data_IF_985046076367
#
_entry.id   IF_985046076367
#
_cell.length_a   1.000
_cell.length_b   1.000
_cell.length_c   1.000
_cell.angle_alpha   90.00
_cell.angle_beta   90.00
_cell.angle_gamma   90.00
#
_symmetry.space_group_name_H-M   'P 1'
#
loop_
_entity.id
_entity.type
_entity.pdbx_description
1 polymer ?
#
# COMPACT_ATOMS: atom_id res chain seq x y z
N UNK A 1 -0.48 -18.93 20.58
CA UNK A 1 0.63 -19.08 19.12
C UNK A 1 -0.12 -18.34 18.02
N UNK A 2 -0.24 -17.33 17.26
CA UNK A 2 -1.34 -16.94 16.24
C UNK A 2 -0.85 -18.46 14.87
N UNK A 3 -1.56 -19.43 13.99
CA UNK A 3 -1.44 -19.80 13.15
C UNK A 3 -0.57 -19.24 12.02
N UNK A 4 -0.27 -20.48 11.53
CA UNK A 4 0.88 -20.29 10.19
C UNK A 4 0.46 -19.42 8.98
N UNK A 5 -0.59 -19.15 9.07
CA UNK A 5 -1.44 -19.37 7.51
C UNK A 5 -1.86 -17.63 7.17
N UNK A 6 -1.63 -16.76 7.75
CA UNK A 6 -2.05 -15.23 7.65
C UNK A 6 -1.00 -14.72 6.49
N UNK A 7 0.40 -14.72 6.93
CA UNK A 7 1.02 -14.06 5.69
C UNK A 7 1.63 -14.87 4.59
N UNK A 8 0.63 -14.55 3.80
CA UNK A 8 1.05 -14.91 2.23
C UNK A 8 2.14 -13.87 1.19
N UNK A 9 3.06 -13.81 0.71
CA UNK A 9 3.72 -13.04 -0.02
C UNK A 9 4.02 -13.58 -1.37
N UNK A 10 4.04 -12.69 -2.30
CA UNK A 10 4.15 -12.92 -4.14
C UNK A 10 5.59 -12.13 -4.21
N UNK A 11 6.53 -12.77 -4.73
CA UNK A 11 7.21 -12.40 -5.44
C UNK A 11 6.83 -10.98 -6.33
N UNK A 12 7.96 -10.09 -6.36
CA UNK A 12 7.45 -9.13 -7.29
C UNK A 12 8.56 -8.53 -7.81
N UNK A 13 8.19 -8.66 -9.12
CA UNK A 13 9.51 -8.04 -10.23
C UNK A 13 9.49 -7.19 -10.86
N UNK A 14 10.29 -6.51 -11.44
CA UNK A 14 10.30 -4.80 -11.95
C UNK A 14 9.42 -4.71 -12.41
N UNK A 15 8.65 -5.26 -13.54
CA UNK A 15 7.51 -4.58 -14.35
C UNK A 15 6.72 -4.54 -13.15
N UNK A 16 6.00 -5.46 -12.08
CA UNK A 16 5.03 -5.17 -11.54
C UNK A 16 5.13 -4.23 -10.07
N UNK A 17 6.34 -4.37 -9.70
CA UNK A 17 6.89 -2.91 -8.75
C UNK A 17 6.72 -1.88 -10.18
N UNK A 18 6.86 -1.34 -11.25
CA UNK A 18 7.01 0.27 -11.97
C UNK A 18 5.49 -0.01 -11.90
N UNK A 19 4.39 -1.33 -12.06
CA UNK A 19 2.40 -1.43 -12.73
C UNK A 19 2.26 -0.91 -10.82
N UNK A 20 2.64 -1.04 -10.08
CA UNK A 20 2.24 -0.40 -9.08
C UNK A 20 2.33 0.45 -8.65
N UNK A 21 4.05 1.41 -8.58
CA UNK A 21 3.77 2.69 -8.52
C UNK A 21 3.18 3.90 -9.30
N UNK A 22 2.89 3.61 -10.64
CA UNK A 22 2.25 4.01 -11.37
C UNK A 22 0.84 4.19 -11.11
N UNK A 23 0.04 3.05 -10.37
CA UNK A 23 -1.48 3.01 -9.97
C UNK A 23 -1.51 4.21 -8.72
N UNK A 24 -0.23 4.07 -8.03
CA UNK A 24 -0.06 4.57 -7.08
C UNK A 24 -0.18 5.83 -6.86
N UNK A 25 0.36 6.54 -8.11
CA UNK A 25 0.66 8.16 -8.84
C UNK A 25 -0.81 8.67 -8.69
N UNK A 26 -1.34 7.51 -10.30
CA UNK A 26 -2.60 7.42 -10.65
C UNK A 26 -3.91 7.73 -9.48
N UNK A 27 -3.85 7.03 -8.88
CA UNK A 27 -5.29 7.06 -7.80
C UNK A 27 -4.69 8.40 -6.92
N UNK A 28 -3.48 8.75 -6.75
CA UNK A 28 -3.22 9.84 -5.71
C UNK A 28 -3.23 11.05 -6.38
N UNK A 29 -3.18 11.29 -7.44
CA UNK A 29 -4.07 12.58 -8.27
C UNK A 29 -5.32 12.69 -8.45
N UNK A 30 -6.35 11.35 -8.66
CA UNK A 30 -7.47 11.40 -8.57
C UNK A 30 -8.06 11.13 -7.18
N UNK A 31 -7.57 10.88 -6.16
CA UNK A 31 -7.78 11.45 -4.83
C UNK A 31 -8.11 13.06 -4.45
N UNK A 32 -6.50 13.47 -4.84
CA UNK A 32 -6.74 14.72 -4.96
C UNK A 32 -7.99 15.90 -6.07
N UNK A 33 -7.89 15.27 -6.60
CA UNK A 33 -9.15 15.61 -7.59
C UNK A 33 -10.90 15.46 -6.66
N UNK A 34 -10.74 14.66 -6.14
CA UNK A 34 -12.02 14.04 -5.76
C UNK A 34 -12.10 15.32 -4.48
N UNK A 35 -11.17 15.52 -3.84
CA UNK A 35 -11.01 16.46 -2.61
C UNK A 35 -11.07 17.75 -3.19
N UNK A 36 -10.58 17.88 -3.81
CA UNK A 36 -10.95 19.88 -4.45
C UNK A 36 -12.36 19.42 -4.91
N UNK A 37 -12.74 18.48 -5.59
CA UNK A 37 -14.30 18.54 -5.95
C UNK A 37 -15.66 18.38 -4.58
N UNK A 38 -14.74 18.05 -2.96
CA UNK A 38 -15.64 18.04 -1.99
C UNK A 38 -15.96 16.70 -1.90
N UNK A 39 -16.02 15.99 -2.61
CA UNK A 39 -15.99 14.67 -2.74
C UNK A 39 -15.27 13.44 -1.99
N UNK A 40 -15.31 13.78 -0.41
CA UNK A 40 -14.19 13.08 0.50
C UNK A 40 -14.12 12.01 0.61
N UNK A 41 -15.41 10.85 0.76
CA UNK A 41 -15.43 9.88 0.84
C UNK A 41 -14.65 8.72 -0.48
N UNK A 42 -15.44 9.59 -1.79
CA UNK A 42 -14.31 8.82 -3.26
C UNK A 42 -12.27 8.81 -2.92
N UNK A 43 -12.76 10.56 -2.58
CA UNK A 43 -10.74 10.81 -2.21
C UNK A 43 -10.28 9.69 -1.13
N UNK A 44 -11.01 9.55 0.25
CA UNK A 44 -10.29 8.65 0.83
C UNK A 44 -10.28 7.62 0.31
N UNK A 45 -11.13 6.70 -0.11
CA UNK A 45 -10.99 5.67 -0.93
C UNK A 45 -9.95 5.38 -1.98
N UNK A 46 -9.61 6.15 -2.63
CA UNK A 46 -8.62 6.62 -4.07
C UNK A 46 -7.29 6.79 -3.01
N UNK A 47 -7.40 7.24 -1.66
CA UNK A 47 -6.27 7.67 -1.22
C UNK A 47 -5.42 6.33 -0.57
N UNK A 48 -6.70 5.32 -0.08
CA UNK A 48 -6.49 4.15 0.88
C UNK A 48 -5.63 3.46 -0.72
N UNK A 49 -6.31 3.36 -1.72
CA UNK A 49 -5.80 2.69 -2.83
C UNK A 49 -4.40 2.87 -3.14
N UNK A 50 -3.74 4.18 -3.13
CA UNK A 50 -2.90 4.77 -3.55
C UNK A 50 -1.72 4.45 -2.50
N UNK A 51 -1.78 4.40 -1.13
CA UNK A 51 -1.02 4.16 -0.25
C UNK A 51 -1.02 2.81 -0.02
N UNK A 52 -1.99 1.70 -0.52
CA UNK A 52 -1.35 0.08 -0.76
C UNK A 52 -0.63 -0.17 -2.21
N UNK A 53 -1.05 0.81 -3.32
CA UNK A 53 -0.07 0.62 -4.27
C UNK A 53 1.65 0.92 -3.90
N UNK A 54 1.59 1.87 -3.07
CA UNK A 54 2.86 2.30 -2.74
C UNK A 54 3.86 1.46 -1.82
N UNK A 55 2.74 0.66 -1.28
CA UNK A 55 3.24 -0.27 -0.39
C UNK A 55 4.38 -1.29 -0.92
N UNK A 56 3.16 -2.02 -1.87
CA UNK A 56 3.69 -3.06 -2.88
C UNK A 56 5.10 -2.59 -3.83
N UNK A 57 4.87 -1.36 -4.28
CA UNK A 57 5.70 -0.70 -5.05
C UNK A 57 7.34 -0.99 -4.03
N UNK A 58 6.82 -0.31 -2.81
CA UNK A 58 8.48 -0.15 -1.43
C UNK A 58 8.67 -1.82 -1.49
N UNK A 59 7.71 -2.22 -0.89
CA UNK A 59 8.32 -3.95 -0.83
C UNK A 59 8.91 -4.77 -2.06
N UNK A 60 8.14 -4.91 -3.06
CA UNK A 60 8.62 -5.44 -3.86
C UNK A 60 10.09 -4.90 -4.17
N UNK A 61 10.39 -3.68 -4.32
CA UNK A 61 11.68 -3.15 -5.10
C UNK A 61 12.80 -3.46 -3.74
N UNK A 62 12.39 -3.36 -2.70
CA UNK A 62 13.38 -3.72 -1.21
C UNK A 62 13.67 -4.38 -0.91
N UNK A 63 12.37 -5.22 -0.93
CA UNK A 63 12.44 -6.65 -0.64
C UNK A 63 12.66 -7.97 -1.67
N UNK A 64 11.85 -7.73 -2.63
CA UNK A 64 11.40 -8.56 -3.84
C UNK A 64 10.71 -9.46 -3.85
N UNK A 65 9.71 -8.72 -2.83
CA UNK A 65 8.30 -9.40 -2.43
C UNK A 65 7.29 -8.55 -1.78
N UNK A 66 5.84 -8.63 -2.04
CA UNK A 66 4.96 -7.80 -1.52
C UNK A 66 3.74 -8.89 -1.00
N UNK A 67 2.97 -8.51 0.24
CA UNK A 67 1.96 -8.97 0.56
C UNK A 67 0.85 -9.52 -0.72
N UNK A 68 0.19 -10.99 -0.11
CA UNK A 68 -0.56 -11.43 -0.84
C UNK A 68 -2.12 -11.83 -0.26
N UNK A 69 -2.10 -11.61 1.23
CA UNK A 69 -3.07 -11.78 2.20
C UNK A 69 -3.97 -11.11 2.05
N UNK A 70 -5.41 -11.36 2.37
CA UNK A 70 -6.40 -10.22 2.39
C UNK A 70 -6.07 -9.41 3.54
N UNK A 71 -5.36 -10.05 4.56
CA UNK A 71 -4.70 -8.85 5.61
C UNK A 71 -4.06 -7.94 5.58
N UNK A 72 -4.44 -6.93 5.37
CA UNK A 72 -4.13 -5.48 5.30
C UNK A 72 -2.76 -5.48 6.34
N UNK A 73 -2.62 -6.27 8.20
CA UNK A 73 -2.00 -6.05 8.44
C UNK A 73 -0.67 -6.32 8.17
N UNK A 74 -0.30 -7.46 7.25
CA UNK A 74 0.88 -8.33 6.42
C UNK A 74 1.68 -7.06 5.99
N UNK A 75 0.89 -6.11 5.06
CA UNK A 75 1.43 -4.91 4.28
C UNK A 75 2.49 -4.06 5.07
N UNK A 76 1.94 -3.91 6.59
CA UNK A 76 2.50 -3.07 6.90
C UNK A 76 4.07 -3.87 7.61
N UNK A 77 3.95 -4.81 8.25
CA UNK A 77 5.09 -6.23 8.72
C UNK A 77 5.95 -6.11 7.23
N UNK A 78 5.74 -5.93 6.35
CA UNK A 78 6.86 -5.79 5.13
C UNK A 78 7.27 -4.42 5.17
N UNK A 79 6.83 -3.18 5.38
CA UNK A 79 7.03 -1.99 5.15
C UNK A 79 8.20 -1.84 6.27
N UNK A 80 7.54 -2.30 7.29
CA UNK A 80 8.78 -2.38 8.45
C UNK A 80 10.16 -2.90 8.17
N UNK A 81 10.18 -3.89 7.01
CA UNK A 81 11.75 -4.55 6.77
C UNK A 81 12.10 -3.57 5.76
N UNK A 82 11.37 -2.83 4.42
CA UNK A 82 12.31 -2.26 3.84
C UNK A 82 12.87 -0.70 3.83
N UNK A 83 13.31 -1.31 5.13
CA UNK A 83 14.28 0.42 5.67
C UNK A 83 13.83 1.21 5.75
N UNK A 84 14.18 2.47 5.87
CA UNK A 84 13.97 4.36 6.14
C UNK A 84 12.44 4.25 5.85
N UNK A 85 12.66 4.48 4.07
CA UNK A 85 11.36 4.56 3.22
C UNK A 85 10.24 4.06 3.39
N UNK A 86 10.33 2.62 3.63
CA UNK A 86 9.82 1.44 3.96
C UNK A 86 8.64 1.94 5.62
N UNK A 87 9.50 2.60 6.60
CA UNK A 87 9.05 2.90 7.91
C UNK A 87 8.73 4.29 7.87
N UNK A 88 8.42 4.94 7.31
CA UNK A 88 8.02 6.02 6.87
C UNK A 88 6.83 6.18 6.22
N UNK A 89 6.36 5.36 5.51
CA UNK A 89 5.35 5.02 4.33
C UNK A 89 4.59 4.18 5.19
N UNK A 90 4.96 3.37 6.18
CA UNK A 90 4.47 2.41 7.09
C UNK A 90 3.20 3.23 8.48
N UNK A 91 3.69 4.16 8.80
CA UNK A 91 3.43 5.23 9.85
C UNK A 91 2.03 6.28 8.73
N UNK A 92 2.12 6.70 7.39
CA UNK A 92 1.01 6.84 7.01
C UNK A 92 0.02 6.23 6.40
N UNK A 93 0.42 4.76 5.83
CA UNK A 93 -0.91 3.68 5.52
C UNK A 93 -1.00 3.31 7.14
N UNK A 94 -0.66 3.21 7.90
CA UNK A 94 -1.38 2.76 9.05
C UNK A 94 -2.68 3.47 9.67
N UNK A 95 -2.53 5.22 9.33
CA UNK A 95 -3.52 5.70 9.52
C UNK A 95 -4.69 5.60 8.39
N UNK A 96 -4.75 5.78 6.91
CA UNK A 96 -5.19 5.35 6.29
C UNK A 96 -6.05 4.09 5.97
N UNK A 97 -5.10 2.77 6.28
CA UNK A 97 -5.97 1.64 6.26
C UNK A 97 -7.59 1.39 7.22
N UNK A 98 -7.25 2.09 8.23
CA UNK A 98 -8.78 1.90 9.66
C UNK A 98 -9.99 2.97 8.54
N UNK A 99 -9.80 3.50 7.57
CA UNK A 99 -10.70 4.48 7.14
C UNK A 99 -10.90 3.82 5.85
N UNK A 100 -10.68 2.47 5.57
CA UNK A 100 -11.18 1.64 4.20
C UNK A 100 -12.98 1.22 4.73
N UNK A 101 -13.94 1.77 4.24
CA UNK A 101 -15.16 1.44 3.87
C UNK A 101 -15.38 0.43 3.07
#
# INVERSE_FOLDING_TARGET
MPSPESSRTRVGTASQVRSYLAKAEEYAAAAADELRAGRGITATSLAIHAGINSADAVCGARLGVRAAGKDHGQVLELLAQAGKDGVELQKELRRLLPMKM
#
